data_IF_484115425307
#
_entry.id   IF_484115425307
#
_cell.length_a   1.000
_cell.length_b   1.000
_cell.length_c   1.000
_cell.angle_alpha   90.00
_cell.angle_beta   90.00
_cell.angle_gamma   90.00
#
_symmetry.space_group_name_H-M   'P 1'
#
loop_
_entity.id
_entity.type
_entity.pdbx_description
1 polymer ?
#
# COMPACT_ATOMS: atom_id res chain seq x y z
N UNK A 1 -42.42 13.34 -64.96
CA UNK A 1 -42.47 14.12 -63.73
C UNK A 1 -41.38 13.94 -62.75
N UNK A 2 -39.84 14.33 -63.22
CA UNK A 2 -39.54 15.62 -63.44
C UNK A 2 -39.43 16.68 -62.27
N UNK A 3 -38.67 16.39 -61.00
CA UNK A 3 -38.00 17.67 -60.56
C UNK A 3 -36.78 17.27 -59.77
N UNK A 4 -35.93 18.12 -60.55
CA UNK A 4 -34.53 18.57 -60.15
C UNK A 4 -35.03 20.24 -59.83
N UNK A 5 -33.86 20.91 -59.15
CA UNK A 5 -32.93 21.22 -59.10
C UNK A 5 -31.69 21.54 -58.43
N UNK A 6 -30.82 22.15 -58.25
CA UNK A 6 -28.76 21.67 -58.31
C UNK A 6 -28.48 23.12 -57.23
N UNK A 7 -27.05 22.92 -57.35
CA UNK A 7 -26.31 23.85 -57.63
C UNK A 7 -24.82 24.06 -57.19
N UNK A 8 -23.68 23.73 -57.72
CA UNK A 8 -22.47 24.31 -57.83
C UNK A 8 -21.65 24.48 -56.36
N UNK A 9 -20.74 24.18 -56.38
CA UNK A 9 -19.25 24.20 -57.22
C UNK A 9 -17.94 23.91 -56.85
N UNK A 10 -17.32 23.80 -57.86
CA UNK A 10 -16.00 23.70 -58.16
C UNK A 10 -15.26 22.12 -57.94
N UNK A 11 -14.59 21.54 -58.62
CA UNK A 11 -13.94 21.43 -59.54
C UNK A 11 -12.40 22.28 -59.39
N UNK A 12 -11.61 21.26 -58.83
CA UNK A 12 -10.49 21.36 -59.67
C UNK A 12 -9.52 19.72 -59.37
N UNK A 13 -8.85 19.92 -60.47
CA UNK A 13 -7.50 18.74 -60.36
C UNK A 13 -6.36 18.95 -59.33
N UNK A 14 -5.75 17.53 -59.87
CA UNK A 14 -4.99 16.64 -59.72
C UNK A 14 -3.55 16.86 -58.65
N UNK A 15 -3.29 15.93 -58.60
CA UNK A 15 -2.02 15.47 -58.53
C UNK A 15 -1.39 14.97 -57.16
N UNK A 16 -0.89 13.58 -56.87
CA UNK A 16 -0.06 13.27 -56.16
C UNK A 16 1.12 13.26 -56.03
N UNK A 17 2.22 13.39 -55.11
CA UNK A 17 3.05 12.22 -55.11
C UNK A 17 3.27 12.23 -53.73
N UNK A 18 2.79 10.74 -52.99
CA UNK A 18 3.78 10.49 -51.56
C UNK A 18 4.69 10.98 -50.90
N UNK A 19 4.59 11.37 -49.98
CA UNK A 19 6.19 11.61 -49.14
C UNK A 19 5.46 11.29 -47.61
N UNK A 20 6.19 10.10 -46.96
CA UNK A 20 5.85 9.77 -45.41
C UNK A 20 7.23 11.14 -44.53
N UNK A 21 6.20 12.08 -43.86
CA UNK A 21 6.69 12.58 -42.81
C UNK A 21 5.97 12.04 -41.99
N UNK A 22 6.69 12.12 -40.39
CA UNK A 22 6.64 11.47 -39.70
C UNK A 22 6.36 12.63 -38.78
N UNK A 23 5.08 12.91 -37.70
CA UNK A 23 4.80 14.28 -37.23
C UNK A 23 3.98 13.08 -35.75
N UNK A 24 4.88 12.75 -35.10
CA UNK A 24 5.02 13.09 -33.13
C UNK A 24 3.47 12.91 -32.64
N UNK A 25 3.34 11.52 -31.80
CA UNK A 25 2.59 11.57 -31.20
C UNK A 25 2.63 12.38 -30.40
N UNK A 26 1.79 13.17 -30.08
CA UNK A 26 1.94 14.33 -29.03
C UNK A 26 2.04 13.35 -27.64
N UNK A 27 2.79 13.49 -26.99
CA UNK A 27 3.05 12.67 -25.77
C UNK A 27 2.09 14.14 -25.06
N UNK A 28 0.97 13.02 -24.37
CA UNK A 28 0.42 13.53 -23.18
C UNK A 28 0.88 13.63 -21.83
N UNK A 29 1.05 14.66 -21.23
CA UNK A 29 1.87 14.54 -20.03
C UNK A 29 0.49 14.31 -19.56
N UNK A 30 0.67 12.72 -19.10
CA UNK A 30 -0.51 12.85 -17.89
C UNK A 30 0.80 13.17 -16.82
N UNK A 31 0.10 14.44 -16.41
CA UNK A 31 0.67 14.74 -15.11
C UNK A 31 0.24 13.73 -13.97
N UNK A 32 1.25 12.65 -13.87
CA UNK A 32 1.09 12.49 -12.74
C UNK A 32 0.01 12.89 -11.48
N UNK A 33 -1.06 12.82 -11.10
CA UNK A 33 -1.75 14.12 -10.38
C UNK A 33 -1.52 12.93 -9.17
N UNK A 34 -0.74 13.57 -8.50
CA UNK A 34 -0.16 13.50 -7.05
C UNK A 34 -1.18 13.20 -6.18
N UNK A 35 -2.29 12.05 -5.88
CA UNK A 35 -3.32 12.13 -5.27
C UNK A 35 -2.81 12.79 -3.79
N UNK A 36 -3.15 13.97 -3.63
CA UNK A 36 -3.06 14.66 -2.30
C UNK A 36 -4.06 13.68 -1.47
N UNK A 37 -3.74 13.53 -0.79
CA UNK A 37 -4.36 12.26 0.29
C UNK A 37 -5.24 13.50 0.90
N UNK A 38 -7.06 13.00 1.10
CA UNK A 38 -7.69 13.88 2.52
C UNK A 38 -6.95 13.82 3.57
N UNK A 39 -6.48 15.06 3.56
CA UNK A 39 -5.47 15.03 5.37
C UNK A 39 -6.34 14.62 6.24
N UNK A 40 -7.31 14.62 6.27
CA UNK A 40 -8.34 13.15 7.60
C UNK A 40 -8.16 11.80 7.56
N UNK A 41 -7.54 11.34 6.43
CA UNK A 41 -6.83 9.60 6.51
C UNK A 41 -5.52 9.25 6.98
N UNK A 42 -4.56 10.48 6.62
CA UNK A 42 -3.40 10.27 7.23
C UNK A 42 -3.10 10.43 8.74
N UNK A 43 -4.02 11.38 9.00
CA UNK A 43 -4.10 11.67 10.42
C UNK A 43 -4.95 10.47 11.38
N UNK A 44 -6.15 9.71 10.70
CA UNK A 44 -7.15 8.75 11.18
C UNK A 44 -5.93 7.53 11.34
N UNK A 45 -5.02 7.09 10.19
CA UNK A 45 -4.38 5.88 10.04
C UNK A 45 -3.12 6.10 11.27
N UNK A 46 -2.77 7.53 11.65
CA UNK A 46 -1.97 7.48 12.70
C UNK A 46 -2.61 7.27 13.96
N UNK A 47 -3.93 8.01 14.13
CA UNK A 47 -4.63 7.50 15.32
C UNK A 47 -5.11 5.91 15.72
N UNK A 48 -5.19 5.20 14.58
CA UNK A 48 -5.26 3.51 14.60
C UNK A 48 -3.77 3.07 14.60
N UNK A 49 -3.13 3.46 14.55
CA UNK A 49 -1.54 3.02 15.30
C UNK A 49 -1.12 3.44 15.95
N UNK A 50 -1.34 4.26 17.10
CA UNK A 50 -1.37 4.49 18.14
C UNK A 50 -2.15 4.05 18.70
N UNK A 51 -3.41 3.71 18.89
CA UNK A 51 -4.04 2.91 19.46
C UNK A 51 -3.77 1.11 19.35
N UNK A 52 -2.93 0.75 18.37
CA UNK A 52 -2.36 -0.49 18.14
C UNK A 52 -1.67 -0.64 19.25
N UNK A 53 -0.55 0.55 19.41
CA UNK A 53 0.09 0.47 19.68
C UNK A 53 -0.06 0.30 21.52
N UNK A 54 -1.12 1.47 22.01
CA UNK A 54 -1.62 1.17 23.12
C UNK A 54 -2.30 -0.17 23.77
N UNK A 55 -2.87 -0.67 22.79
CA UNK A 55 -3.59 -2.00 22.49
C UNK A 55 -2.26 -3.15 23.14
N UNK A 56 -1.33 -2.84 22.51
CA UNK A 56 -0.28 -4.19 22.46
C UNK A 56 0.64 -4.02 24.10
N UNK A 57 0.44 -2.86 24.35
CA UNK A 57 1.45 -2.47 25.07
C UNK A 57 0.57 -2.82 26.61
N UNK A 58 -0.44 -2.98 26.34
CA UNK A 58 -1.57 -3.51 27.41
C UNK A 58 -1.31 -5.05 27.84
N UNK A 59 -1.03 -6.05 27.11
CA UNK A 59 -0.73 -7.16 27.10
C UNK A 59 0.91 -7.30 27.50
N UNK A 60 1.53 -6.68 27.26
CA UNK A 60 3.26 -6.97 27.74
C UNK A 60 3.22 -7.30 29.55
N UNK A 61 2.05 -6.62 30.15
CA UNK A 61 2.46 -6.70 32.03
C UNK A 61 2.11 -8.63 32.40
N UNK A 62 3.18 -9.14 32.95
CA UNK A 62 2.92 -10.34 33.00
C UNK A 62 1.92 -10.62 34.53
N UNK A 63 1.06 -9.89 34.27
CA UNK A 63 0.17 -9.94 36.24
C UNK A 63 -1.72 -9.83 34.91
N UNK A 64 -1.51 -9.64 33.35
CA UNK A 64 -2.64 -9.65 32.70
C UNK A 64 -2.71 -10.83 32.34
N UNK A 65 -4.23 -11.52 32.52
CA UNK A 65 -4.21 -13.22 32.41
C UNK A 65 -4.92 -13.22 30.72
N UNK A 66 -4.30 -14.37 30.55
CA UNK A 66 -3.74 -14.58 28.96
C UNK A 66 -5.05 -14.72 28.31
N UNK A 67 -6.37 -14.86 28.82
CA UNK A 67 -7.51 -14.44 28.03
C UNK A 67 -7.56 -12.99 27.33
N UNK A 68 -7.23 -11.77 28.66
CA UNK A 68 -7.11 -10.63 28.59
C UNK A 68 -6.39 -10.56 27.42
N UNK A 69 -5.01 -11.15 28.15
CA UNK A 69 -3.76 -11.05 26.69
C UNK A 69 -4.23 -10.94 25.16
N UNK A 70 -4.81 -11.59 24.96
CA UNK A 70 -5.59 -12.68 23.82
C UNK A 70 -6.26 -11.49 23.40
N UNK A 71 -7.36 -10.78 23.64
CA UNK A 71 -8.20 -9.77 23.51
C UNK A 71 -7.20 -8.45 22.77
N UNK A 72 -6.58 -7.83 23.86
CA UNK A 72 -5.16 -6.82 23.76
C UNK A 72 -4.51 -7.05 22.29
N UNK A 73 -4.21 -8.40 22.08
CA UNK A 73 -3.52 -8.46 20.92
C UNK A 73 -4.19 -8.39 19.75
N UNK A 74 -5.43 -9.11 19.77
CA UNK A 74 -6.61 -9.23 18.64
C UNK A 74 -6.90 -7.21 18.40
N UNK A 75 -7.10 -6.86 19.14
CA UNK A 75 -7.25 -5.16 19.44
C UNK A 75 -6.23 -4.75 18.74
N UNK A 76 -5.26 -4.60 18.88
CA UNK A 76 -4.11 -3.93 18.41
C UNK A 76 -3.61 -4.70 16.78
N UNK A 77 -4.11 -5.70 16.70
CA UNK A 77 -4.32 -6.62 15.24
C UNK A 77 -5.29 -5.67 14.31
N UNK A 78 -6.34 -5.40 14.81
CA UNK A 78 -7.55 -4.65 13.98
C UNK A 78 -7.50 -3.22 14.14
N UNK A 79 -6.61 -2.90 14.84
CA UNK A 79 -5.83 -1.19 15.02
C UNK A 79 -5.11 -1.04 13.95
N UNK A 80 -3.83 -2.07 13.68
CA UNK A 80 -2.91 -1.69 12.69
C UNK A 80 -3.17 -2.07 11.44
N UNK A 81 -4.27 -3.13 11.01
CA UNK A 81 -5.42 -3.16 9.72
C UNK A 81 -5.62 -2.27 9.49
N UNK A 82 -6.50 -1.91 10.12
CA UNK A 82 -7.62 0.12 9.95
C UNK A 82 -6.01 0.80 9.45
N UNK A 83 -5.26 1.14 10.79
CA UNK A 83 -4.02 1.84 9.76
C UNK A 83 -3.43 1.60 8.08
N UNK A 84 -3.43 0.20 8.26
CA UNK A 84 -3.21 0.13 6.98
C UNK A 84 -3.66 0.41 5.82
N UNK A 85 -5.05 -0.24 5.73
CA UNK A 85 -6.25 0.55 4.72
C UNK A 85 -6.25 2.00 4.62
N UNK A 86 -5.80 3.17 5.42
CA UNK A 86 -6.01 4.17 5.39
C UNK A 86 -4.62 4.79 4.78
N UNK A 87 -3.58 3.72 5.05
CA UNK A 87 -2.24 4.37 4.72
C UNK A 87 -1.96 4.98 3.00
N UNK A 88 -2.82 4.59 2.20
CA UNK A 88 -2.79 4.89 0.92
C UNK A 88 -1.89 5.54 0.20
N UNK A 89 -0.55 4.15 0.63
CA UNK A 89 0.37 4.68 -0.29
C UNK A 89 1.34 5.61 0.11
N UNK A 90 1.23 5.87 1.62
CA UNK A 90 2.28 6.65 2.42
C UNK A 90 3.12 5.39 3.14
N UNK A 91 4.14 4.46 2.37
CA UNK A 91 4.96 3.99 2.74
C UNK A 91 5.73 3.82 4.78
N UNK A 92 5.73 5.33 5.25
CA UNK A 92 6.20 4.94 6.57
C UNK A 92 4.88 4.58 7.17
N UNK A 93 3.64 5.24 7.01
CA UNK A 93 2.59 4.14 7.87
C UNK A 93 2.37 3.04 7.42
N UNK A 94 2.58 2.87 6.34
CA UNK A 94 2.60 0.94 5.72
C UNK A 94 3.37 0.04 6.57
N UNK A 95 4.55 0.41 6.61
CA UNK A 95 5.66 -0.15 7.63
C UNK A 95 5.63 -0.29 8.70
N UNK A 96 5.13 0.59 9.41
CA UNK A 96 4.63 1.09 10.66
C UNK A 96 3.87 0.11 11.19
N UNK A 97 2.66 -0.08 10.61
CA UNK A 97 1.18 -0.81 10.26
C UNK A 97 1.78 -2.73 10.22
N UNK A 98 2.63 -2.48 9.14
CA UNK A 98 3.09 -3.85 9.02
C UNK A 98 4.01 -4.20 10.08
N UNK A 99 4.63 -3.41 10.77
CA UNK A 99 6.22 -4.01 11.92
C UNK A 99 4.40 -4.65 13.07
N UNK A 100 3.84 -3.37 13.23
CA UNK A 100 2.63 -3.60 14.61
C UNK A 100 1.86 -4.89 14.48
N UNK A 101 1.52 -5.34 13.01
CA UNK A 101 0.52 -6.43 12.89
C UNK A 101 1.58 -7.44 13.28
N UNK A 102 2.75 -7.41 12.38
CA UNK A 102 3.86 -8.76 12.63
C UNK A 102 4.29 -9.14 14.07
N UNK A 103 4.53 -7.93 15.00
CA UNK A 103 4.31 -8.42 16.42
C UNK A 103 3.22 -8.67 17.33
N UNK A 104 1.86 -8.90 16.85
CA UNK A 104 0.67 -9.06 17.15
C UNK A 104 0.33 -10.92 16.68
N UNK A 105 0.97 -11.15 15.38
CA UNK A 105 1.37 -12.51 14.96
C UNK A 105 1.90 -13.08 15.46
N UNK A 106 3.10 -12.79 16.09
CA UNK A 106 4.23 -13.30 16.49
C UNK A 106 4.14 -13.97 18.11
N UNK A 107 2.89 -13.36 18.95
CA UNK A 107 2.76 -13.00 20.04
C UNK A 107 1.78 -14.33 19.35
N UNK A 108 0.42 -14.92 18.68
CA UNK A 108 -0.22 -15.70 18.50
C UNK A 108 0.30 -17.05 17.93
N UNK A 109 1.46 -16.88 17.89
CA UNK A 109 2.26 -17.97 16.97
C UNK A 109 2.17 -18.44 15.61
N UNK A 110 1.68 -17.22 15.19
CA UNK A 110 1.57 -16.91 13.87
C UNK A 110 2.65 -16.72 12.92
N UNK A 111 3.67 -17.27 13.15
CA UNK A 111 5.53 -16.96 12.71
C UNK A 111 5.62 -16.55 10.75
N UNK A 112 4.26 -17.77 10.68
CA UNK A 112 4.37 -17.41 8.85
C UNK A 112 4.08 -15.87 8.26
N UNK A 113 2.68 -16.03 9.22
CA UNK A 113 2.25 -14.28 8.43
C UNK A 113 2.76 -13.21 9.32
N UNK A 114 3.71 -13.65 10.36
CA UNK A 114 4.66 -12.50 11.04
C UNK A 114 5.92 -12.62 10.02
N UNK A 115 6.14 -13.14 9.23
CA UNK A 115 7.44 -13.25 8.54
C UNK A 115 6.87 -12.11 7.26
N UNK A 116 6.03 -12.63 7.01
CA UNK A 116 5.49 -11.88 5.37
C UNK A 116 5.12 -10.40 5.62
N UNK A 117 4.41 -10.08 6.55
CA UNK A 117 4.23 -8.57 7.41
C UNK A 117 5.56 -8.08 7.49
N UNK A 118 6.53 -8.43 8.31
CA UNK A 118 8.13 -8.09 8.52
C UNK A 118 8.70 -7.59 7.04
N UNK A 119 8.44 -8.70 6.58
CA UNK A 119 9.63 -8.63 5.16
C UNK A 119 8.42 -7.21 4.04
N UNK A 120 6.99 -7.23 4.20
CA UNK A 120 6.26 -6.34 3.51
C UNK A 120 6.80 -4.98 4.04
N UNK A 121 6.77 -4.81 5.63
CA UNK A 121 7.58 -3.75 6.19
C UNK A 121 9.16 -3.31 5.99
N UNK A 122 9.79 -4.09 5.71
CA UNK A 122 11.44 -4.01 5.58
C UNK A 122 11.37 -3.15 4.26
N UNK A 123 10.63 -3.43 3.28
CA UNK A 123 10.62 -3.73 1.85
C UNK A 123 10.25 -1.54 1.71
N UNK A 124 9.52 -1.13 2.82
CA UNK A 124 8.70 0.44 2.60
C UNK A 124 9.65 0.87 4.07
N UNK A 125 10.07 0.57 4.81
CA UNK A 125 10.89 1.31 5.81
C UNK A 125 12.18 1.94 5.24
N UNK A 126 12.85 1.18 4.52
CA UNK A 126 14.04 1.89 3.82
C UNK A 126 14.84 1.87 4.78
N UNK A 127 16.00 2.75 4.97
CA UNK A 127 17.36 3.02 5.83
C UNK A 127 16.52 3.08 7.21
N UNK A 128 15.32 3.03 7.34
CA UNK A 128 14.89 3.02 9.23
C UNK A 128 14.47 1.99 9.29
N UNK A 129 14.90 0.78 8.56
CA UNK A 129 14.75 -0.43 9.14
C UNK A 129 15.98 -0.65 10.46
N UNK A 130 15.73 -1.28 11.20
CA UNK A 130 16.32 -1.27 12.72
C UNK A 130 17.25 -3.02 12.55
N UNK A 131 18.06 -3.05 13.46
CA UNK A 131 18.72 -4.56 13.56
C UNK A 131 17.67 -5.20 14.02
N UNK A 132 17.16 -5.08 15.38
CA UNK A 132 15.95 -5.80 16.25
C UNK A 132 15.04 -5.93 15.20
N UNK A 133 14.48 -5.15 14.24
CA UNK A 133 13.20 -5.62 13.37
C UNK A 133 13.70 -6.53 12.64
N UNK A 134 15.01 -6.67 12.21
CA UNK A 134 16.00 -7.64 11.42
C UNK A 134 15.95 -9.62 11.95
N UNK A 135 16.33 -9.50 13.33
CA UNK A 135 16.23 -10.37 14.20
C UNK A 135 15.50 -10.77 14.32
N UNK A 136 13.73 -9.85 14.55
CA UNK A 136 12.38 -10.96 14.23
C UNK A 136 11.94 -11.41 13.14
N UNK A 137 12.46 -10.46 12.23
CA UNK A 137 12.07 -11.08 10.51
C UNK A 137 12.74 -12.18 10.51
N UNK A 138 13.94 -12.47 10.99
CA UNK A 138 15.10 -13.84 10.76
C UNK A 138 14.75 -14.83 11.65
N UNK A 139 14.04 -14.49 13.24
CA UNK A 139 13.29 -15.56 14.11
C UNK A 139 12.37 -16.16 13.56
N UNK A 140 11.26 -15.06 12.98
CA UNK A 140 9.97 -15.54 12.35
C UNK A 140 10.27 -16.76 11.12
N UNK A 141 11.42 -16.22 10.14
CA UNK A 141 11.85 -17.04 9.40
C UNK A 141 12.11 -18.59 9.80
N UNK A 142 13.26 -18.76 10.58
CA UNK A 142 13.69 -19.88 10.93
C UNK A 142 12.63 -21.36 11.48
N UNK A 143 11.60 -19.97 12.15
CA UNK A 143 10.31 -20.76 12.57
C UNK A 143 9.54 -21.65 11.51
N UNK A 144 9.61 -20.97 10.65
CA UNK A 144 9.05 -21.47 9.30
C UNK A 144 9.57 -22.36 8.36
N UNK A 145 10.87 -22.14 8.36
CA UNK A 145 11.95 -22.71 7.79
C UNK A 145 12.74 -23.66 8.61
N UNK A 146 12.13 -24.90 8.99
CA UNK A 146 13.28 -25.62 10.33
C UNK A 146 14.46 -26.00 9.27
N UNK A 147 15.68 -26.20 9.39
CA UNK A 147 16.74 -27.04 9.26
C UNK A 147 16.42 -28.44 9.23
N UNK A 148 16.21 -28.66 8.51
CA UNK A 148 15.95 -30.56 8.60
C UNK A 148 17.40 -31.11 9.08
#
# INVERSE_FOLDING_TARGET
MTTTPPTTASDDRAATPTRMTLLILEMEDVEMTEQILPADNKSQAYQHLDAAKAAFNKAAPTSVPDHQKSNFIAEAEAQARTALRLANNDKTIQAYANIQSAKCHELQDKHNTAWYEYRAAKDQAGARWSESLEHRLMFCYRKTHPKK
#
